data_IF_441160110225
#
_entry.id   IF_441160110225
#
_cell.length_a   1.000
_cell.length_b   1.000
_cell.length_c   1.000
_cell.angle_alpha   90.00
_cell.angle_beta   90.00
_cell.angle_gamma   90.00
#
_symmetry.space_group_name_H-M   'P 1'
#
loop_
_entity.id
_entity.type
_entity.pdbx_description
1 polymer ?
#
# COMPACT_ATOMS: atom_id res chain seq x y z
N UNK A 1 18.67 -19.13 -18.06
CA UNK A 1 18.52 -20.97 -17.66
C UNK A 1 17.08 -21.26 -17.60
N UNK A 2 16.74 -22.04 -18.45
CA UNK A 2 14.96 -22.20 -18.38
C UNK A 2 14.59 -22.40 -16.50
N UNK A 3 13.07 -21.82 -16.45
CA UNK A 3 13.08 -22.50 -14.96
C UNK A 3 12.05 -24.03 -14.98
N UNK A 4 13.11 -24.49 -14.29
CA UNK A 4 12.84 -25.78 -13.94
C UNK A 4 11.77 -25.79 -12.68
N UNK A 5 11.20 -27.22 -12.63
CA UNK A 5 10.39 -27.34 -11.54
C UNK A 5 11.14 -27.56 -10.26
N UNK A 6 12.35 -28.19 -10.23
CA UNK A 6 12.95 -28.15 -9.11
C UNK A 6 12.93 -27.07 -8.58
N UNK A 7 13.90 -25.83 -9.39
CA UNK A 7 14.13 -24.44 -8.84
C UNK A 7 12.81 -23.97 -8.38
N UNK A 8 11.69 -24.04 -9.20
CA UNK A 8 10.51 -23.54 -8.18
C UNK A 8 10.15 -24.32 -7.07
N UNK A 9 10.50 -25.57 -6.62
CA UNK A 9 10.27 -26.46 -5.09
C UNK A 9 11.33 -26.05 -3.99
N UNK A 10 12.35 -25.13 -4.85
CA UNK A 10 13.08 -24.88 -3.54
C UNK A 10 12.96 -23.28 -3.26
N UNK A 11 12.09 -22.18 -4.21
CA UNK A 11 11.29 -21.39 -3.58
C UNK A 11 11.10 -21.13 -2.24
N UNK A 12 11.38 -20.29 -1.23
CA UNK A 12 10.87 -19.67 0.05
C UNK A 12 9.48 -19.52 0.28
N UNK A 13 9.47 -20.49 1.11
CA UNK A 13 7.89 -20.14 1.66
C UNK A 13 7.67 -19.08 2.54
N UNK A 14 8.53 -18.16 2.83
CA UNK A 14 8.59 -16.37 3.59
C UNK A 14 8.30 -15.39 2.12
N UNK A 15 8.03 -14.27 2.90
CA UNK A 15 7.24 -13.30 1.81
C UNK A 15 8.44 -12.67 1.35
N UNK A 16 7.85 -11.86 0.14
CA UNK A 16 9.01 -11.38 -0.82
C UNK A 16 8.75 -10.64 -1.57
N UNK A 17 9.62 -10.08 -2.54
CA UNK A 17 9.90 -9.55 -3.71
C UNK A 17 10.39 -10.66 -5.09
N UNK A 18 9.73 -11.30 -5.88
CA UNK A 18 10.16 -11.53 -6.94
C UNK A 18 10.53 -10.71 -8.20
N UNK A 19 11.43 -11.27 -8.77
CA UNK A 19 11.90 -10.14 -10.34
C UNK A 19 11.78 -11.49 -11.44
N UNK A 20 11.06 -11.14 -12.64
CA UNK A 20 11.07 -11.80 -13.83
C UNK A 20 12.05 -11.03 -14.83
N UNK A 21 12.62 -12.19 -15.09
CA UNK A 21 14.21 -11.55 -16.04
C UNK A 21 13.70 -12.30 -17.73
N UNK A 22 13.94 -11.10 -18.62
CA UNK A 22 14.27 -11.90 -20.28
C UNK A 22 15.54 -12.09 -20.41
N UNK A 23 15.62 -12.39 -21.59
CA UNK A 23 17.03 -13.25 -22.24
C UNK A 23 18.15 -12.08 -22.11
N UNK A 24 17.79 -10.82 -22.35
CA UNK A 24 19.00 -9.96 -22.23
C UNK A 24 18.82 -8.95 -20.55
N UNK A 25 18.89 -10.14 -19.93
CA UNK A 25 18.83 -10.08 -18.11
C UNK A 25 17.98 -8.55 -17.84
N UNK A 26 17.18 -8.03 -18.43
CA UNK A 26 16.22 -7.10 -18.30
C UNK A 26 15.07 -7.25 -17.60
N UNK A 27 14.61 -6.69 -16.23
CA UNK A 27 13.65 -6.95 -15.29
C UNK A 27 12.56 -6.64 -16.55
N UNK A 28 11.13 -8.08 -16.52
CA UNK A 28 10.19 -8.29 -17.28
C UNK A 28 9.23 -7.66 -16.59
N UNK A 29 9.06 -7.90 -15.49
CA UNK A 29 7.99 -8.01 -14.29
C UNK A 29 8.74 -7.72 -12.59
N UNK A 30 7.83 -7.26 -11.85
CA UNK A 30 8.32 -7.76 -10.42
C UNK A 30 6.83 -7.15 -9.57
N UNK A 31 7.04 -8.12 -8.75
CA UNK A 31 5.78 -8.67 -8.01
C UNK A 31 6.48 -9.03 -6.69
N UNK A 32 5.30 -8.80 -5.32
CA UNK A 32 5.07 -9.41 -4.27
C UNK A 32 4.63 -10.40 -3.80
N UNK A 33 4.93 -11.01 -2.54
CA UNK A 33 4.31 -12.44 -2.19
C UNK A 33 4.23 -12.79 -0.48
N UNK A 34 3.17 -13.06 -0.23
CA UNK A 34 3.68 -13.58 1.22
C UNK A 34 4.07 -14.46 1.19
N UNK A 35 4.05 -15.72 0.49
CA UNK A 35 4.64 -16.71 0.29
C UNK A 35 5.54 -17.43 -1.23
N UNK A 36 6.25 -16.39 -1.74
CA UNK A 36 7.06 -16.35 -2.56
C UNK A 36 7.04 -17.98 -3.65
N UNK A 37 7.04 -19.19 -3.07
CA UNK A 37 6.76 -20.20 -3.66
C UNK A 37 5.35 -20.60 -4.24
N UNK A 38 4.41 -19.89 -2.95
CA UNK A 38 3.00 -20.34 -4.16
C UNK A 38 2.74 -19.68 -5.21
N UNK A 39 3.11 -18.19 -5.18
CA UNK A 39 2.93 -17.12 -5.80
C UNK A 39 3.76 -17.49 -7.02
N UNK A 40 5.06 -17.35 -7.27
CA UNK A 40 6.43 -17.79 -8.62
C UNK A 40 5.36 -19.25 -9.49
N UNK A 41 4.82 -20.13 -8.94
CA UNK A 41 4.35 -21.05 -9.01
C UNK A 41 3.38 -21.52 -10.01
N UNK A 42 2.42 -20.52 -9.39
CA UNK A 42 0.97 -19.72 -10.12
C UNK A 42 1.23 -19.41 -11.50
N UNK A 43 2.24 -18.51 -11.90
CA UNK A 43 2.72 -18.10 -13.34
C UNK A 43 3.45 -19.20 -13.99
N UNK A 44 3.63 -20.75 -13.56
CA UNK A 44 4.43 -21.71 -14.23
C UNK A 44 3.07 -22.72 -14.28
N UNK A 45 1.56 -22.62 -14.33
CA UNK A 45 0.95 -23.20 -14.36
C UNK A 45 0.15 -23.59 -15.66
N UNK A 46 -0.65 -24.41 -16.20
CA UNK A 46 -1.29 -24.84 -17.85
C UNK A 46 -1.64 -23.39 -18.27
N UNK A 47 -1.17 -23.56 -19.42
CA UNK A 47 -0.88 -22.08 -20.23
C UNK A 47 -3.01 -21.67 -20.10
N UNK A 48 -3.20 -22.58 -20.05
CA UNK A 48 -5.17 -22.42 -20.46
C UNK A 48 -5.44 -21.61 -18.92
N UNK A 49 -4.83 -22.14 -17.56
CA UNK A 49 -5.37 -21.37 -16.69
C UNK A 49 -4.79 -20.38 -16.78
N UNK A 50 -3.98 -19.35 -17.55
CA UNK A 50 -3.27 -17.86 -16.93
C UNK A 50 -4.08 -17.02 -18.19
N UNK A 51 -4.43 -16.00 -17.27
CA UNK A 51 -4.26 -14.75 -18.25
C UNK A 51 -3.70 -14.18 -19.26
N UNK A 52 -4.41 -14.42 -20.52
CA UNK A 52 -3.69 -13.89 -21.69
C UNK A 52 -2.23 -13.09 -21.58
N UNK A 53 -2.29 -11.78 -20.53
CA UNK A 53 -1.10 -11.16 -20.38
C UNK A 53 -0.20 -12.09 -19.62
N UNK A 54 -0.36 -12.60 -18.51
CA UNK A 54 0.38 -13.44 -18.29
C UNK A 54 1.12 -14.56 -18.78
N UNK A 55 0.80 -14.99 -19.86
CA UNK A 55 0.92 -16.46 -21.24
C UNK A 55 2.19 -15.52 -21.49
N UNK A 56 1.96 -14.06 -21.98
CA UNK A 56 2.82 -13.05 -22.97
C UNK A 56 3.94 -12.94 -21.83
N UNK A 57 3.77 -12.90 -20.78
CA UNK A 57 4.97 -12.86 -19.82
C UNK A 57 6.25 -13.83 -19.53
N UNK A 58 5.12 -14.84 -19.82
CA UNK A 58 5.86 -16.37 -19.19
C UNK A 58 6.78 -16.58 -20.30
N UNK A 59 6.13 -16.38 -21.44
CA UNK A 59 7.04 -17.10 -22.81
C UNK A 59 8.08 -16.42 -22.95
N UNK A 60 8.21 -15.32 -22.22
CA UNK A 60 9.53 -14.16 -22.20
C UNK A 60 10.54 -14.67 -21.14
N UNK A 61 10.32 -15.26 -19.91
CA UNK A 61 10.78 -15.51 -18.94
C UNK A 61 11.89 -16.42 -18.79
N UNK A 62 12.77 -15.85 -19.14
CA UNK A 62 14.77 -16.59 -18.82
C UNK A 62 14.85 -16.52 -17.74
N UNK A 63 14.61 -16.12 -16.23
CA UNK A 63 15.01 -15.83 -15.32
C UNK A 63 14.20 -16.06 -14.32
N UNK A 64 14.26 -16.08 -13.37
CA UNK A 64 13.30 -15.45 -11.77
C UNK A 64 14.26 -15.32 -10.50
N UNK A 65 14.16 -14.48 -9.98
CA UNK A 65 15.41 -13.94 -8.65
C UNK A 65 13.47 -13.77 -7.76
N UNK A 66 14.62 -14.00 -6.22
CA UNK A 66 13.48 -13.63 -5.26
C UNK A 66 13.92 -13.24 -4.11
N UNK A 67 13.91 -11.95 -3.79
CA UNK A 67 14.19 -11.43 -2.50
C UNK A 67 13.32 -11.64 -0.95
N UNK A 68 13.86 -12.39 -0.25
CA UNK A 68 12.97 -12.67 0.89
C UNK A 68 12.88 -11.24 2.13
N UNK A 69 11.85 -11.50 2.38
CA UNK A 69 11.80 -9.90 3.69
C UNK A 69 11.50 -10.51 4.85
N UNK A 70 11.23 -9.85 5.88
CA UNK A 70 11.08 -10.21 7.27
C UNK A 70 9.64 -9.62 7.44
N UNK A 71 8.53 -8.52 6.76
CA UNK A 71 6.99 -8.41 6.59
C UNK A 71 6.70 -8.46 5.42
N UNK A 72 5.35 -8.53 5.32
CA UNK A 72 4.43 -8.06 4.18
C UNK A 72 4.75 -7.15 3.76
N UNK A 73 4.88 -5.65 4.64
CA UNK A 73 4.65 -4.36 4.33
C UNK A 73 6.22 -3.93 4.03
N UNK A 74 7.52 -4.74 4.19
CA UNK A 74 8.93 -4.49 3.66
C UNK A 74 8.49 -5.00 2.30
N UNK A 75 7.76 -6.12 2.28
CA UNK A 75 7.88 -6.80 0.44
C UNK A 75 7.42 -5.47 -0.65
N UNK A 76 6.02 -5.01 0.58
CA UNK A 76 5.96 -3.79 -0.52
C UNK A 76 6.27 -2.68 -0.94
N UNK A 77 7.46 -1.93 0.09
CA UNK A 77 8.42 -0.68 0.37
C UNK A 77 9.19 -1.17 -1.12
N UNK A 78 9.52 -2.66 -0.84
CA UNK A 78 10.73 -3.41 -1.67
C UNK A 78 10.28 -3.04 -3.06
N UNK A 79 9.05 -3.94 -3.70
CA UNK A 79 8.27 -3.53 -4.67
C UNK A 79 8.59 -2.23 -5.20
N UNK A 80 7.65 -1.44 -4.45
CA UNK A 80 7.27 -0.06 -4.73
C UNK A 80 8.93 0.17 -5.28
N UNK A 81 9.99 0.21 -5.01
CA UNK A 81 11.27 0.69 -5.16
C UNK A 81 11.92 -0.03 -6.32
N UNK A 82 11.59 -1.36 -6.87
CA UNK A 82 12.38 -2.11 -7.93
C UNK A 82 11.44 -1.33 -8.81
N UNK A 83 9.69 -1.43 -8.69
CA UNK A 83 9.46 -1.12 -9.57
C UNK A 83 9.88 0.43 -10.30
N UNK A 84 10.31 1.21 -9.39
CA UNK A 84 10.48 2.21 -9.56
C UNK A 84 11.84 2.63 -10.01
N UNK A 85 12.63 1.57 -9.94
CA UNK A 85 13.93 1.35 -10.65
C UNK A 85 14.29 1.21 -11.79
N UNK A 86 13.85 0.11 -11.54
CA UNK A 86 13.81 -0.94 -13.08
C UNK A 86 12.62 -0.28 -14.42
N UNK A 87 11.37 0.24 -13.86
CA UNK A 87 9.81 0.27 -14.55
C UNK A 87 9.77 -0.72 -15.73
N UNK A 88 9.64 -1.79 -15.08
CA UNK A 88 9.29 -3.02 -16.28
C UNK A 88 8.16 -3.00 -16.94
N UNK A 89 8.58 -2.99 -18.39
CA UNK A 89 7.39 -3.11 -19.22
C UNK A 89 6.02 -3.91 -18.57
N UNK A 90 6.15 -5.38 -18.05
CA UNK A 90 4.59 -5.45 -17.82
C UNK A 90 3.90 -5.26 -16.47
N UNK A 91 4.81 -4.75 -15.78
CA UNK A 91 4.09 -3.86 -14.24
C UNK A 91 3.21 -2.58 -14.71
N UNK A 92 3.47 -2.07 -15.91
CA UNK A 92 2.73 -1.18 -16.46
C UNK A 92 1.63 -1.47 -17.38
N UNK A 93 1.87 -2.26 -18.20
CA UNK A 93 0.25 -3.49 -18.47
C UNK A 93 -0.06 -4.26 -17.83
N UNK A 94 0.32 -4.91 -16.38
CA UNK A 94 -0.35 -5.18 -15.44
C UNK A 94 -0.66 -4.51 -14.46
N UNK A 95 -0.46 -3.50 -13.96
CA UNK A 95 -1.26 -2.18 -12.81
C UNK A 95 -2.57 -2.57 -12.57
N UNK A 96 -3.03 -3.20 -11.38
CA UNK A 96 -3.64 -3.45 -10.38
C UNK A 96 -3.79 -2.14 -9.78
N UNK A 97 -4.89 -1.14 -9.20
CA UNK A 97 -4.78 0.25 -9.04
C UNK A 97 -5.18 -0.02 -7.53
N UNK A 98 -4.73 -1.09 -6.90
CA UNK A 98 -4.78 -1.09 -5.63
C UNK A 98 -3.82 -0.48 -4.69
N UNK A 99 -3.92 0.82 -4.71
CA UNK A 99 -2.45 1.56 -3.59
C UNK A 99 -3.26 0.95 -2.31
N UNK A 100 -2.28 0.92 -1.31
CA UNK A 100 -2.00 0.77 -0.23
C UNK A 100 -2.75 1.94 0.70
N UNK A 101 -3.31 2.05 1.60
CA UNK A 101 -3.71 3.36 2.49
C UNK A 101 -2.84 3.39 3.27
N UNK A 102 -2.17 4.79 3.89
CA UNK A 102 -1.80 5.50 4.57
C UNK A 102 -2.60 6.29 5.51
N UNK A 103 -1.95 6.43 6.82
CA UNK A 103 -2.65 7.31 7.53
C UNK A 103 -2.00 8.98 7.32
N UNK A 104 -2.77 9.50 6.77
CA UNK A 104 -2.43 10.94 7.18
C UNK A 104 -2.85 11.86 8.08
N UNK A 105 -1.46 12.74 8.48
CA UNK A 105 -1.88 13.49 9.42
C UNK A 105 -1.42 15.23 9.30
N UNK A 106 -2.63 15.96 8.73
CA UNK A 106 -2.76 17.36 8.23
C UNK A 106 -1.84 17.95 9.49
N UNK A 107 -0.61 18.25 9.82
CA UNK A 107 0.47 18.61 10.77
C UNK A 107 0.23 20.34 10.10
N UNK A 108 0.05 21.02 8.84
CA UNK A 108 -0.47 22.50 8.27
C UNK A 108 -1.26 22.72 8.84
N UNK A 109 -2.03 22.22 9.28
CA UNK A 109 -3.66 22.49 8.98
C UNK A 109 -4.03 23.43 10.25
N UNK A 110 -4.50 24.56 10.36
CA UNK A 110 -5.01 25.25 11.87
C UNK A 110 -5.58 24.36 13.00
N UNK A 111 -6.80 23.33 12.09
CA UNK A 111 -6.88 22.27 13.35
C UNK A 111 -6.81 20.72 12.77
N UNK A 112 -5.24 20.49 13.07
CA UNK A 112 -4.72 18.93 12.32
C UNK A 112 -5.65 18.38 12.51
N UNK A 113 -6.14 17.23 11.57
CA UNK A 113 -7.21 16.32 11.34
C UNK A 113 -6.38 15.02 11.16
N UNK A 114 -6.75 13.62 11.31
CA UNK A 114 -5.93 12.19 11.27
C UNK A 114 -7.27 11.29 9.83
N UNK A 115 -6.66 11.03 8.86
CA UNK A 115 -7.12 10.69 7.47
C UNK A 115 -6.72 9.43 7.18
N UNK A 116 -7.45 8.58 6.87
CA UNK A 116 -7.05 7.46 5.82
C UNK A 116 -6.97 7.70 4.47
N UNK A 117 -6.12 7.68 3.59
CA UNK A 117 -5.70 8.05 2.23
C UNK A 117 -4.95 6.85 1.46
N UNK A 118 -5.06 6.85 0.30
CA UNK A 118 -4.48 6.11 -0.75
C UNK A 118 -3.47 7.23 -1.96
N UNK A 119 -3.25 8.08 -1.45
CA UNK A 119 -2.70 9.40 -1.94
C UNK A 119 -1.80 9.96 -1.44
N UNK A 120 -0.45 9.54 -1.39
CA UNK A 120 0.76 10.61 -0.72
C UNK A 120 0.60 11.68 -1.94
N UNK A 121 0.97 13.13 -1.05
CA UNK A 121 0.91 13.89 -2.14
C UNK A 121 2.52 14.96 -1.18
N UNK A 122 3.24 15.84 -1.62
CA UNK A 122 3.71 16.78 -1.20
C UNK A 122 3.08 17.51 -0.98
N UNK A 123 2.47 17.93 0.77
CA UNK A 123 1.78 18.78 0.87
C UNK A 123 1.83 19.61 2.39
N UNK A 124 3.15 18.65 2.92
CA UNK A 124 3.39 18.82 4.18
C UNK A 124 3.14 18.03 5.39
N UNK A 125 1.78 17.15 5.17
CA UNK A 125 1.54 16.47 5.88
C UNK A 125 2.33 15.47 6.23
N UNK A 126 2.17 14.69 7.42
CA UNK A 126 2.89 13.31 7.86
C UNK A 126 2.09 12.26 7.34
N UNK A 127 2.93 10.92 6.98
CA UNK A 127 2.04 9.79 6.21
C UNK A 127 2.68 8.75 6.99
N UNK A 128 2.14 8.06 7.56
CA UNK A 128 2.24 6.58 8.17
C UNK A 128 1.78 5.73 7.48
N UNK A 129 2.63 4.30 7.00
CA UNK A 129 2.04 3.22 6.03
C UNK A 129 3.53 2.80 5.10
N UNK A 130 2.74 2.34 4.26
CA UNK A 130 1.60 1.80 3.79
C UNK A 130 1.28 0.65 5.02
N UNK A 131 0.02 0.99 4.80
CA UNK A 131 -0.45 -0.46 5.91
C UNK A 131 -1.06 -1.59 4.83
N UNK A 132 -0.83 -2.59 4.42
CA UNK A 132 -1.32 -3.71 3.75
C UNK A 132 -2.37 -4.40 4.94
N UNK A 133 -2.71 -4.22 6.09
CA UNK A 133 -4.02 -4.60 7.03
C UNK A 133 -4.64 -3.68 7.27
N UNK A 134 -5.77 -3.41 6.35
CA UNK A 134 -6.79 -2.10 6.45
C UNK A 134 -7.77 -2.39 7.70
N UNK A 135 -7.71 -3.54 8.49
CA UNK A 135 -8.37 -4.16 9.43
C UNK A 135 -7.97 -3.59 10.96
N UNK A 136 -7.08 -3.85 11.31
CA UNK A 136 -6.00 -3.55 12.54
C UNK A 136 -5.47 -1.93 12.15
N UNK A 137 -5.21 -1.47 11.06
CA UNK A 137 -4.86 0.25 11.13
C UNK A 137 -6.02 0.74 11.50
N UNK A 138 -7.20 0.08 11.16
CA UNK A 138 -8.73 0.97 11.33
C UNK A 138 -8.98 0.76 13.35
N UNK A 139 -8.61 -0.40 13.57
CA UNK A 139 -8.89 -0.73 14.74
C UNK A 139 -7.82 0.43 15.85
N UNK A 140 -6.57 0.15 15.29
CA UNK A 140 -5.86 1.25 16.26
C UNK A 140 -6.01 2.64 15.70
N UNK A 141 -6.28 3.30 14.71
CA UNK A 141 -6.89 4.38 14.70
C UNK A 141 -8.14 5.00 15.44
N UNK A 142 -9.21 3.70 15.71
CA UNK A 142 -10.54 3.77 16.63
C UNK A 142 -9.90 3.93 17.93
N UNK A 143 -9.22 3.28 18.58
CA UNK A 143 -8.48 3.43 20.04
C UNK A 143 -7.91 4.81 19.85
N UNK A 144 -6.63 5.13 19.02
CA UNK A 144 -6.45 6.56 18.93
C UNK A 144 -7.31 7.63 19.07
N UNK A 145 -8.42 7.65 18.65
CA UNK A 145 -9.28 8.51 18.22
C UNK A 145 -10.32 8.82 19.79
N UNK A 146 -10.41 7.41 20.38
CA UNK A 146 -10.92 7.21 22.48
C UNK A 146 -10.28 8.35 23.02
N UNK A 147 -9.05 7.53 22.38
CA UNK A 147 -7.86 8.08 23.74
C UNK A 147 -7.36 10.09 23.56
N UNK A 148 -7.45 10.24 22.94
CA UNK A 148 -7.07 11.52 21.93
C UNK A 148 -8.16 12.32 21.16
N UNK A 149 -8.72 12.86 21.67
CA UNK A 149 -9.65 14.10 20.82
C UNK A 149 -9.04 14.41 19.35
N UNK A 150 -9.14 13.64 18.10
CA UNK A 150 -8.48 13.50 16.95
C UNK A 150 -9.52 14.04 16.02
N UNK A 151 -9.33 14.90 15.51
CA UNK A 151 -10.62 15.62 14.36
C UNK A 151 -10.06 14.69 13.28
N UNK A 152 -11.36 14.11 12.81
CA UNK A 152 -11.56 13.33 11.66
C UNK A 152 -12.50 13.95 10.41
N UNK A 153 -13.51 14.97 10.73
CA UNK A 153 -13.97 15.46 9.27
C UNK A 153 -13.39 15.72 8.55
N UNK A 154 -14.12 15.73 7.15
CA UNK A 154 -13.54 16.49 5.74
C UNK A 154 -13.30 18.50 5.77
N UNK A 155 -13.99 18.82 6.50
CA UNK A 155 -14.08 20.05 6.79
C UNK A 155 -12.96 21.11 6.20
N UNK A 156 -12.58 22.20 5.69
CA UNK A 156 -11.65 23.10 5.60
C UNK A 156 -11.94 24.14 6.49
N UNK A 157 -11.42 23.98 7.66
CA UNK A 157 -11.32 24.81 9.32
C UNK A 157 -10.61 25.86 9.12
N UNK A 158 -10.36 27.09 9.27
CA UNK A 158 -11.62 27.64 9.85
C UNK A 158 -12.67 28.47 8.60
N UNK A 159 -12.71 27.73 7.68
CA UNK A 159 -13.92 28.10 6.02
C UNK A 159 -15.01 27.69 6.09
N UNK A 160 -14.74 26.19 6.23
CA UNK A 160 -15.98 25.88 6.30
C UNK A 160 -16.80 25.54 8.15
N UNK A 161 -17.57 26.22 7.82
CA UNK A 161 -18.63 26.78 9.25
C UNK A 161 -19.91 26.25 9.51
N UNK A 162 -19.69 24.77 9.46
CA UNK A 162 -20.91 24.06 9.53
C UNK A 162 -22.06 24.25 11.12
N UNK A 163 -23.16 24.67 10.57
CA UNK A 163 -23.94 25.18 12.22
C UNK A 163 -24.04 24.14 12.99
N UNK A 164 -23.75 22.65 13.13
CA UNK A 164 -23.76 21.47 14.17
C UNK A 164 -22.51 20.78 14.38
N UNK A 165 -22.41 20.56 15.52
CA UNK A 165 -21.39 19.37 15.29
C UNK A 165 -21.58 18.01 15.27
N UNK A 166 -21.06 17.46 15.04
CA UNK A 166 -20.83 15.97 14.56
C UNK A 166 -20.68 14.65 15.60
N UNK A 167 -21.12 13.75 15.10
CA UNK A 167 -21.31 12.77 15.98
C UNK A 167 -19.73 12.71 17.25
N UNK A 168 -18.74 12.63 16.50
CA UNK A 168 -17.64 12.49 16.98
C UNK A 168 -17.33 13.59 18.31
N UNK A 169 -18.07 14.49 17.83
CA UNK A 169 -17.90 15.38 19.20
C UNK A 169 -19.14 14.80 20.69
N UNK A 170 -20.16 14.65 20.19
CA UNK A 170 -21.36 14.03 20.92
C UNK A 170 -20.84 12.76 21.67
N UNK A 171 -19.76 12.17 21.15
CA UNK A 171 -18.99 10.89 22.04
C UNK A 171 -18.20 11.02 22.27
N UNK A 172 -17.77 12.35 22.37
CA UNK A 172 -16.10 12.62 23.14
C UNK A 172 -15.11 12.43 22.33
N UNK A 173 -14.88 12.48 21.39
CA UNK A 173 -14.07 11.99 20.01
C UNK A 173 -13.89 13.54 19.06
N UNK A 174 -14.10 14.43 19.67
CA UNK A 174 -13.60 15.71 18.86
C UNK A 174 -14.16 16.82 19.78
N UNK A 175 -13.23 17.91 19.73
CA UNK A 175 -13.87 19.08 20.41
C UNK A 175 -14.49 20.08 19.82
N UNK A 176 -14.80 19.45 18.39
CA UNK A 176 -15.83 20.59 18.30
C UNK A 176 -14.96 22.00 17.04
N UNK A 177 -14.21 21.88 16.75
CA UNK A 177 -13.37 23.27 16.07
C UNK A 177 -14.07 23.85 15.10
N UNK A 178 -15.01 23.12 14.43
CA UNK A 178 -16.03 23.48 13.15
C UNK A 178 -16.94 24.18 13.56
N UNK A 179 -17.29 24.31 14.65
CA UNK A 179 -18.55 25.24 15.46
C UNK A 179 -17.64 26.45 16.62
N UNK A 180 -16.84 26.14 16.26
CA UNK A 180 -15.89 27.40 17.29
C UNK A 180 -16.00 26.64 18.46
N UNK A 181 -16.11 25.25 19.05
CA UNK A 181 -15.88 25.21 20.43
C UNK A 181 -14.40 24.66 21.16
N UNK A 182 -13.54 24.87 19.92
CA UNK A 182 -12.26 24.88 20.45
C UNK A 182 -11.36 26.00 19.59
N UNK A 183 -10.38 26.73 20.25
CA UNK A 183 -9.42 27.87 19.67
C UNK A 183 -8.12 26.93 18.67
N UNK A 184 -7.78 28.01 18.01
CA UNK A 184 -6.83 27.74 17.27
C UNK A 184 -5.11 27.01 17.72
N UNK A 185 -4.89 25.98 17.31
CA UNK A 185 -3.86 26.00 18.14
C UNK A 185 -2.73 26.54 17.83
N UNK A 186 -1.89 27.56 18.94
CA UNK A 186 -0.70 27.90 18.27
C UNK A 186 0.27 27.02 18.35
#
# INVERSE_FOLDING_TARGET
>A
MPVTEDFLTKLSKKPGVYLFRGDRNEVLYVGKANVLRTRVRSYFRKREDLSRKNQKLVGLISGVETIVVGSESEALILEANLIKEHRPHFNILLRDDKKYPYIKVTVKETFPRVEVTRRVVSDGSRYFGPYTSVGPMRQALDLIKRMYTVRSCRYDLPKDTPERACLDYHIGRCLAPCVGLQTETS
#
